data_IF_936359767515
#
_entry.id   IF_936359767515
#
_cell.length_a   1.000
_cell.length_b   1.000
_cell.length_c   1.000
_cell.angle_alpha   90.00
_cell.angle_beta   90.00
_cell.angle_gamma   90.00
#
_symmetry.space_group_name_H-M   'P 1'
#
loop_
_entity.id
_entity.type
_entity.pdbx_description
1 polymer ?
#
# COMPACT_ATOMS: atom_id res chain seq x y z
N UNK A 1 36.07 -7.58 8.72
CA UNK A 1 34.95 -8.66 9.01
C UNK A 1 33.66 -7.42 9.18
N UNK A 2 33.80 -6.57 9.38
CA UNK A 2 32.43 -5.69 9.46
C UNK A 2 31.63 -5.71 8.08
N UNK A 3 31.62 -5.57 6.91
CA UNK A 3 31.85 -5.57 5.61
C UNK A 3 31.08 -6.77 4.80
N UNK A 4 31.48 -7.55 5.63
CA UNK A 4 31.28 -9.29 4.92
C UNK A 4 29.65 -9.10 5.93
N UNK A 5 29.60 -8.91 6.91
CA UNK A 5 28.31 -9.18 7.71
C UNK A 5 27.25 -8.67 7.20
N UNK A 6 27.30 -7.15 7.67
CA UNK A 6 26.63 -6.21 6.31
C UNK A 6 26.12 -6.48 5.15
N UNK A 7 26.68 -6.64 4.07
CA UNK A 7 26.75 -7.30 2.70
C UNK A 7 25.61 -8.74 3.06
N UNK A 8 26.13 -9.57 3.81
CA UNK A 8 25.55 -10.84 3.89
C UNK A 8 23.81 -10.54 4.91
N UNK A 9 23.70 -9.66 5.56
CA UNK A 9 22.65 -9.10 5.89
C UNK A 9 21.09 -8.67 4.93
N UNK A 10 22.07 -7.46 4.45
CA UNK A 10 21.76 -6.40 2.93
C UNK A 10 21.19 -8.03 2.03
N UNK A 11 22.20 -9.07 1.56
CA UNK A 11 21.31 -9.93 0.50
C UNK A 11 20.14 -10.29 1.27
N UNK A 12 20.48 -11.05 2.37
CA UNK A 12 19.00 -11.77 2.75
C UNK A 12 18.20 -10.89 2.99
N UNK A 13 18.00 -9.74 3.49
CA UNK A 13 17.11 -8.72 3.29
C UNK A 13 16.74 -8.48 1.87
N UNK A 14 17.37 -8.28 1.22
CA UNK A 14 16.70 -8.13 -0.29
C UNK A 14 16.11 -9.19 -0.96
N UNK A 15 16.67 -10.49 -0.68
CA UNK A 15 16.23 -11.67 -0.63
C UNK A 15 14.82 -11.59 -0.51
N UNK A 16 14.28 -11.23 1.03
CA UNK A 16 12.83 -11.69 1.58
C UNK A 16 12.18 -10.58 1.32
N UNK A 17 12.97 -8.83 0.75
CA UNK A 17 11.59 -8.21 0.13
C UNK A 17 11.40 -8.41 -1.53
N UNK A 18 12.04 -9.21 -2.19
CA UNK A 18 12.03 -9.86 -3.09
C UNK A 18 10.94 -11.01 -2.82
N UNK A 19 10.48 -11.66 -2.16
CA UNK A 19 9.79 -12.43 -1.77
C UNK A 19 8.62 -12.28 -1.93
N UNK A 20 8.21 -11.12 -0.70
CA UNK A 20 7.21 -10.65 -0.32
C UNK A 20 6.90 -9.76 -1.28
N UNK A 21 7.46 -9.70 -2.05
CA UNK A 21 6.69 -8.21 -3.20
C UNK A 21 6.63 -9.22 -3.83
N UNK A 22 6.82 -10.23 -5.19
CA UNK A 22 6.39 -10.94 -5.76
C UNK A 22 5.20 -11.61 -5.22
N UNK A 23 4.88 -12.05 -3.74
CA UNK A 23 3.30 -12.49 -3.07
C UNK A 23 2.36 -11.35 -2.85
N UNK A 24 2.85 -10.18 -2.75
CA UNK A 24 2.07 -8.79 -2.69
C UNK A 24 1.65 -8.45 -4.27
N UNK A 25 2.40 -8.59 -5.28
CA UNK A 25 2.55 -8.56 -6.51
C UNK A 25 1.13 -9.74 -6.82
N UNK A 26 1.10 -11.11 -6.82
CA UNK A 26 0.62 -11.90 -7.04
C UNK A 26 -0.99 -11.49 -6.44
N UNK A 27 -0.59 -11.36 -5.80
CA UNK A 27 -2.19 -10.78 -4.37
C UNK A 27 -2.81 -9.45 -5.08
N UNK A 28 -1.71 -8.86 -5.41
CA UNK A 28 -3.17 -7.30 -6.33
C UNK A 28 -3.34 -7.92 -7.55
N UNK A 29 -2.17 -8.26 -8.53
CA UNK A 29 -2.30 -8.71 -9.80
C UNK A 29 -4.60 -9.63 -10.10
N UNK A 30 -4.40 -10.61 -9.29
CA UNK A 30 -5.13 -11.13 -9.03
C UNK A 30 -6.82 -9.98 -8.68
N UNK A 31 -6.42 -8.97 -7.74
CA UNK A 31 -7.57 -8.33 -7.61
C UNK A 31 -7.55 -7.26 -8.78
N UNK A 32 -6.76 -6.94 -9.75
CA UNK A 32 -7.02 -6.38 -10.70
C UNK A 32 -7.05 -6.70 -11.95
N UNK A 33 -6.92 -8.57 -12.03
CA UNK A 33 -7.21 -8.80 -13.29
C UNK A 33 -8.68 -8.91 -14.02
N UNK A 34 -9.94 -8.69 -13.08
CA UNK A 34 -10.85 -8.79 -13.97
C UNK A 34 -11.09 -6.86 -14.40
N UNK A 35 -10.14 -6.06 -14.62
CA UNK A 35 -10.23 -4.74 -14.61
C UNK A 35 -9.11 -4.76 -16.29
N UNK A 36 -7.99 -5.52 -16.15
CA UNK A 36 -6.93 -6.24 -17.11
C UNK A 36 -8.03 -7.00 -18.37
N UNK A 37 -8.14 -8.29 -17.97
CA UNK A 37 -9.17 -8.40 -19.11
C UNK A 37 -10.24 -7.95 -19.77
N UNK A 38 -10.81 -6.58 -19.41
CA UNK A 38 -12.24 -6.29 -19.92
C UNK A 38 -11.87 -5.37 -20.79
N UNK A 39 -11.96 -5.82 -22.21
CA UNK A 39 -11.83 -4.96 -23.33
C UNK A 39 -12.39 -3.48 -23.62
N UNK A 40 -13.06 -3.31 -22.87
CA UNK A 40 -13.66 -1.97 -22.52
C UNK A 40 -12.68 -0.82 -21.76
N UNK A 41 -11.95 -1.82 -20.82
CA UNK A 41 -10.92 -0.71 -20.40
C UNK A 41 -9.88 0.14 -21.04
N UNK A 42 -9.56 1.33 -21.56
CA UNK A 42 -8.49 1.19 -21.70
C UNK A 42 -6.95 1.00 -21.09
N UNK A 43 -6.06 0.63 -22.13
CA UNK A 43 -4.82 0.10 -21.37
C UNK A 43 -3.76 1.10 -20.32
N UNK A 44 -3.95 2.77 -21.00
CA UNK A 44 -3.89 3.79 -19.77
C UNK A 44 -4.44 3.91 -18.66
N UNK A 45 -5.88 3.48 -18.72
CA UNK A 45 -6.30 3.05 -17.16
C UNK A 45 -5.92 1.92 -16.44
N UNK A 46 -5.64 1.17 -16.94
CA UNK A 46 -5.14 -0.29 -16.08
C UNK A 46 -3.64 0.31 -15.78
N UNK A 47 -2.78 0.78 -16.41
CA UNK A 47 -1.58 1.09 -16.03
C UNK A 47 -1.18 1.83 -14.92
N UNK A 48 -2.76 2.81 -14.19
CA UNK A 48 -2.81 3.70 -12.99
C UNK A 48 -3.26 2.81 -12.13
N UNK A 49 -3.98 1.42 -12.13
CA UNK A 49 -4.00 0.96 -11.11
C UNK A 49 -2.93 -0.45 -11.24
N UNK A 50 -2.33 -0.71 -11.75
CA UNK A 50 -0.70 -1.10 -11.96
C UNK A 50 0.01 -0.96 -11.15
N UNK A 51 0.53 0.56 -11.15
CA UNK A 51 1.24 1.63 -11.07
C UNK A 51 0.52 1.32 -9.26
N UNK A 52 -0.51 1.69 -8.57
CA UNK A 52 -0.83 1.69 -7.30
C UNK A 52 -0.55 0.26 -6.67
N UNK A 53 -1.20 -1.16 -7.41
CA UNK A 53 -0.61 -2.24 -6.74
C UNK A 53 0.83 -2.21 -6.29
N UNK A 54 2.09 -1.99 -7.59
CA UNK A 54 3.30 -2.00 -7.14
C UNK A 54 3.61 -1.30 -6.04
N UNK A 55 3.48 0.16 -6.52
CA UNK A 55 3.47 0.97 -4.98
C UNK A 55 3.35 0.71 -3.34
N UNK A 56 1.71 0.22 -3.41
CA UNK A 56 1.43 -0.96 -2.27
C UNK A 56 2.34 -2.01 -2.08
N UNK A 57 2.58 -2.94 -3.01
CA UNK A 57 3.17 -4.13 -2.77
C UNK A 57 4.73 -3.78 -2.58
N UNK A 58 5.48 -2.75 -3.02
CA UNK A 58 6.59 -2.47 -2.56
C UNK A 58 6.83 -2.08 -0.80
N UNK A 59 5.50 -0.64 -0.71
CA UNK A 59 5.62 -0.76 0.94
C UNK A 59 5.53 -1.88 1.92
N UNK A 60 4.23 -2.59 1.75
CA UNK A 60 4.44 -4.06 2.13
C UNK A 60 5.85 -4.63 2.17
N UNK A 61 6.01 -5.07 1.29
CA UNK A 61 7.53 -5.81 0.45
C UNK A 61 9.03 -4.95 1.40
N UNK A 62 8.93 -4.25 1.46
CA UNK A 62 10.12 -3.12 2.47
C UNK A 62 9.51 -3.32 4.03
N UNK A 63 8.62 -2.97 4.22
CA UNK A 63 8.14 -3.37 5.68
C UNK A 63 8.25 -4.50 6.11
N UNK A 64 7.67 -5.72 5.76
CA UNK A 64 7.50 -7.18 6.00
C UNK A 64 8.56 -7.64 5.67
N UNK A 65 9.38 -7.30 4.77
CA UNK A 65 10.25 -8.68 4.06
C UNK A 65 11.74 -7.95 4.88
N UNK A 66 12.15 -7.00 5.23
CA UNK A 66 13.34 -6.56 6.03
C UNK A 66 13.79 -6.85 7.38
N UNK A 67 12.48 -6.94 7.81
CA UNK A 67 12.82 -6.95 9.37
C UNK A 67 13.11 -8.96 9.21
N UNK A 68 12.05 -9.53 8.42
CA UNK A 68 12.62 -10.93 7.77
C UNK A 68 13.60 -11.15 7.42
N UNK A 69 14.12 -10.56 6.42
CA UNK A 69 15.68 -11.05 5.71
C UNK A 69 16.71 -10.48 7.14
N UNK A 70 16.83 -9.72 8.19
CA UNK A 70 17.67 -9.59 9.00
C UNK A 70 17.54 -10.32 10.49
N UNK A 71 16.61 -10.95 10.77
CA UNK A 71 16.06 -11.83 11.43
C UNK A 71 16.50 -13.18 10.67
N UNK A 72 16.61 -13.83 9.30
CA UNK A 72 17.40 -14.38 9.02
C UNK A 72 18.66 -14.69 8.68
N UNK A 73 19.16 -13.51 8.42
CA UNK A 73 20.75 -13.28 8.88
C UNK A 73 21.59 -13.50 10.34
N UNK A 74 20.53 -12.85 11.07
CA UNK A 74 21.09 -13.26 12.53
C UNK A 74 20.46 -14.48 13.09
N UNK A 75 19.59 -14.81 12.37
CA UNK A 75 19.31 -16.69 12.86
C UNK A 75 20.48 -17.59 12.32
N UNK A 76 20.56 -17.30 11.12
CA UNK A 76 22.17 -18.48 10.86
C UNK A 76 23.81 -18.46 11.44
N UNK A 77 23.76 -16.52 11.92
CA UNK A 77 24.94 -16.37 12.78
C UNK A 77 24.93 -16.96 14.17
N UNK A 78 23.62 -17.21 15.02
CA UNK A 78 23.23 -17.88 16.00
C UNK A 78 23.75 -19.82 15.59
N UNK A 79 22.52 -20.24 14.50
CA UNK A 79 23.32 -21.28 14.10
C UNK A 79 24.55 -22.00 14.36
N UNK A 80 25.12 -21.06 13.57
CA UNK A 80 26.95 -21.26 13.20
C UNK A 80 27.41 -20.98 14.38
N UNK A 81 27.20 -20.98 15.45
CA UNK A 81 27.84 -20.17 16.93
C UNK A 81 28.94 -19.37 16.44
N UNK A 82 28.52 -18.16 15.27
CA UNK A 82 29.39 -16.89 15.37
C UNK A 82 29.17 -15.82 16.15
N UNK A 83 27.66 -15.79 16.37
CA UNK A 83 27.19 -14.82 17.39
C UNK A 83 27.94 -15.18 19.06
N UNK A 84 27.91 -16.20 19.24
CA UNK A 84 28.53 -16.24 20.57
C UNK A 84 29.93 -16.22 20.60
N UNK A 85 30.73 -16.35 19.80
CA UNK A 85 32.26 -16.08 19.53
C UNK A 85 32.48 -14.38 19.28
N UNK A 86 31.52 -13.66 18.57
CA UNK A 86 31.59 -12.19 19.12
C UNK A 86 31.34 -12.02 20.43
N UNK A 87 30.27 -12.49 20.82
CA UNK A 87 30.06 -12.19 22.57
C UNK A 87 31.03 -12.62 23.74
N UNK A 88 32.01 -13.78 22.69
CA UNK A 88 32.99 -13.95 24.04
C UNK A 88 34.61 -12.37 23.31
N UNK A 89 34.45 -12.26 22.49
CA UNK A 89 34.89 -10.93 22.01
C UNK A 89 34.66 -9.33 22.95
N UNK A 90 33.61 -9.85 23.90
CA UNK A 90 32.96 -8.23 24.37
C UNK A 90 32.06 -7.83 23.75
N UNK A 91 31.80 -8.25 22.60
CA UNK A 91 30.99 -7.58 21.86
C UNK A 91 29.04 -7.63 22.24
N UNK A 92 28.59 -7.01 22.38
CA UNK A 92 27.45 -7.21 23.48
C UNK A 92 26.32 -7.10 22.10
N UNK A 93 25.20 -8.51 21.95
CA UNK A 93 24.33 -7.85 21.24
C UNK A 93 23.27 -6.68 20.73
N UNK A 94 23.08 -6.00 21.23
CA UNK A 94 22.93 -4.06 21.14
C UNK A 94 23.89 -3.45 20.45
N UNK A 95 25.16 -3.21 20.53
CA UNK A 95 26.43 -3.24 19.19
C UNK A 95 26.44 -4.01 18.35
N UNK A 96 26.38 -5.42 18.59
CA UNK A 96 26.20 -6.29 16.68
C UNK A 96 25.03 -5.71 15.83
N UNK A 97 23.87 -5.52 16.81
CA UNK A 97 22.80 -5.13 16.39
C UNK A 97 22.52 -3.57 15.82
N UNK A 98 23.35 -2.87 16.46
CA UNK A 98 23.68 -1.39 16.59
C UNK A 98 24.30 -1.37 14.79
N UNK A 99 25.07 -2.20 14.70
CA UNK A 99 26.02 -1.98 13.34
C UNK A 99 25.55 -2.14 12.15
N UNK A 100 23.84 -2.61 12.30
CA UNK A 100 23.01 -2.68 11.12
C UNK A 100 22.21 -1.49 11.14
N UNK A 101 22.78 -0.12 11.61
CA UNK A 101 21.81 1.26 12.13
C UNK A 101 21.68 1.73 10.99
N UNK A 102 22.89 1.86 10.28
CA UNK A 102 22.70 2.88 9.27
C UNK A 102 22.26 2.35 8.11
N UNK A 103 21.99 1.28 7.71
CA UNK A 103 21.84 0.47 6.65
C UNK A 103 19.67 0.18 6.91
N UNK A 104 19.72 0.08 8.18
CA UNK A 104 17.98 -0.01 8.34
C UNK A 104 17.68 2.00 8.11
N UNK A 105 18.51 3.13 8.86
CA UNK A 105 17.94 4.31 8.60
C UNK A 105 17.44 4.50 7.08
N UNK A 106 18.49 3.86 6.03
CA UNK A 106 18.81 4.02 4.59
C UNK A 106 17.46 3.54 3.73
N UNK A 107 16.93 2.46 4.60
CA UNK A 107 15.69 1.89 3.62
C UNK A 107 14.30 2.36 4.55
N UNK A 108 14.63 2.74 6.06
CA UNK A 108 12.89 3.69 6.50
C UNK A 108 13.08 4.70 5.71
N UNK A 109 14.36 5.27 5.29
CA UNK A 109 14.14 6.76 4.47
C UNK A 109 13.13 6.27 2.99
N UNK A 110 13.78 5.10 2.27
CA UNK A 110 13.21 4.40 1.09
C UNK A 110 11.89 3.93 1.56
N UNK A 111 11.30 3.61 2.29
CA UNK A 111 10.11 3.33 2.87
C UNK A 111 9.22 4.45 2.81
N UNK A 112 9.86 5.38 3.57
CA UNK A 112 9.23 6.92 3.79
C UNK A 112 9.02 7.29 2.04
N UNK A 113 10.12 7.33 1.28
CA UNK A 113 9.76 7.84 0.10
C UNK A 113 8.47 7.33 -0.69
N UNK A 114 8.63 5.27 -0.32
CA UNK A 114 7.42 5.00 -1.29
C UNK A 114 6.08 5.15 -0.66
N UNK A 115 5.84 5.03 0.90
CA UNK A 115 4.32 5.64 1.42
C UNK A 115 4.10 7.04 1.26
N UNK A 116 5.18 7.42 1.35
CA UNK A 116 4.95 9.44 0.93
C UNK A 116 3.91 9.30 -0.23
N UNK A 117 4.84 9.12 -1.49
CA UNK A 117 4.39 8.31 -3.12
C UNK A 117 2.96 8.09 -2.82
N UNK A 118 2.91 6.72 -2.52
CA UNK A 118 1.39 6.52 -2.09
C UNK A 118 0.17 6.90 -1.36
N UNK A 119 0.72 7.70 -0.39
CA UNK A 119 -0.24 8.60 0.47
C UNK A 119 -0.63 10.00 -0.43
N UNK A 120 0.90 10.90 -1.07
CA UNK A 120 0.13 11.72 -1.91
C UNK A 120 -1.42 10.95 -2.99
N UNK A 121 -1.27 9.94 -3.37
CA UNK A 121 -2.50 9.59 -4.21
C UNK A 121 -3.50 9.02 -3.59
N UNK A 122 -3.46 8.87 -2.45
CA UNK A 122 -4.82 8.59 -1.81
C UNK A 122 -5.16 10.03 -1.07
N UNK A 123 -4.52 10.93 -0.34
CA UNK A 123 -5.42 12.16 -0.14
C UNK A 123 -5.85 12.70 -1.14
N UNK A 124 -5.98 12.41 -2.13
CA UNK A 124 -6.22 12.96 -3.52
C UNK A 124 -7.36 11.87 -4.41
N UNK A 125 -8.44 10.87 -4.18
CA UNK A 125 -8.54 10.12 -4.80
C UNK A 125 -9.04 10.95 -6.34
N UNK A 126 -9.79 12.25 -6.57
CA UNK A 126 -10.35 12.61 -7.41
C UNK A 126 -9.31 12.58 -8.16
N UNK A 127 -7.96 13.09 -8.11
CA UNK A 127 -6.76 13.39 -8.87
C UNK A 127 -7.07 11.70 -10.11
N UNK A 128 -6.80 10.78 -9.34
CA UNK A 128 -6.94 9.30 -10.35
C UNK A 128 -8.28 9.62 -10.79
N UNK A 129 -9.22 9.75 -10.67
CA UNK A 129 -10.22 9.55 -11.43
C UNK A 129 -10.20 10.56 -12.44
N UNK A 130 -9.64 11.67 -12.23
CA UNK A 130 -9.51 13.00 -13.38
C UNK A 130 -8.70 12.03 -14.81
N UNK A 131 -7.65 11.75 -14.13
CA UNK A 131 -6.49 11.00 -14.91
C UNK A 131 -7.27 10.29 -15.71
N UNK A 132 -7.80 9.44 -15.15
CA UNK A 132 -9.02 7.83 -15.90
C UNK A 132 -9.58 9.07 -16.68
N UNK A 133 -10.48 10.12 -16.39
CA UNK A 133 -10.95 10.81 -17.22
C UNK A 133 -10.61 11.14 -18.33
N UNK A 134 -9.32 11.51 -18.24
CA UNK A 134 -8.92 12.22 -19.78
C UNK A 134 -8.44 11.39 -20.24
N UNK A 135 -7.97 10.41 -19.96
CA UNK A 135 -6.98 8.87 -20.30
C UNK A 135 -8.42 8.23 -20.91
N UNK A 136 -9.29 7.93 -20.97
CA UNK A 136 -10.37 7.46 -21.33
C UNK A 136 -11.34 8.39 -22.50
N UNK A 137 -11.51 9.70 -22.24
CA UNK A 137 -11.53 10.56 -23.56
C UNK A 137 -10.42 10.39 -24.69
N UNK A 138 -9.40 10.71 -24.43
CA UNK A 138 -8.44 10.21 -25.29
C UNK A 138 -8.05 9.29 -25.88
N UNK A 139 -8.50 8.17 -25.44
CA UNK A 139 -8.96 6.87 -26.33
C UNK A 139 -9.85 6.78 -26.59
N UNK A 140 -10.96 7.19 -26.15
CA UNK A 140 -12.28 7.50 -26.94
C UNK A 140 -12.16 8.54 -28.52
N UNK A 141 -11.08 9.61 -28.33
CA UNK A 141 -10.84 10.11 -29.97
C UNK A 141 -9.99 9.62 -30.83
N UNK A 142 -8.97 8.56 -29.84
CA UNK A 142 -8.20 7.71 -31.22
C UNK A 142 -9.06 6.87 -31.73
N UNK A 143 -9.90 5.83 -30.89
CA UNK A 143 -10.69 4.23 -31.36
C UNK A 143 -11.90 5.19 -32.18
N UNK A 144 -12.29 6.08 -32.15
CA UNK A 144 -13.21 6.44 -32.60
C UNK A 144 -13.35 7.18 -33.67
N UNK A 145 -12.40 7.40 -34.23
CA UNK A 145 -11.60 7.80 -35.83
C UNK A 145 -12.22 6.44 -36.63
N UNK A 146 -12.08 5.01 -35.97
CA UNK A 146 -12.45 4.09 -36.77
C UNK A 146 -14.36 3.53 -36.93
N UNK A 147 -14.74 3.76 -36.02
CA UNK A 147 -16.32 3.45 -35.57
C UNK A 147 -16.53 3.56 -34.54
N UNK A 148 -17.97 3.95 -34.29
CA UNK A 148 -18.42 4.06 -33.27
C UNK A 148 -18.87 2.98 -32.17
N UNK A 149 -17.96 3.85 -30.88
CA UNK A 149 -17.83 3.08 -29.62
C UNK A 149 -18.45 3.37 -28.77
N UNK A 150 -18.72 3.03 -27.28
CA UNK A 150 -19.14 3.40 -26.04
C UNK A 150 -17.56 2.63 -24.92
N UNK A 151 -16.91 3.85 -24.58
CA UNK A 151 -15.79 3.40 -23.51
C UNK A 151 -16.08 3.67 -22.15
N UNK A 152 -16.19 3.01 -21.29
CA UNK A 152 -16.65 2.80 -19.79
C UNK A 152 -15.62 3.56 -19.11
N UNK A 153 -15.86 4.98 -18.60
CA UNK A 153 -15.05 5.36 -17.04
C UNK A 153 -15.33 4.50 -15.92
N UNK A 154 -14.30 3.79 -15.63
CA UNK A 154 -14.40 3.14 -14.28
C UNK A 154 -14.38 3.57 -12.85
N UNK A 155 -15.98 3.31 -12.18
CA UNK A 155 -16.69 3.63 -11.23
C UNK A 155 -17.37 4.68 -11.30
N UNK A 156 -17.58 5.64 -12.45
CA UNK A 156 -18.57 6.51 -12.27
C UNK A 156 -19.81 6.41 -13.61
N UNK A 157 -19.98 5.07 -13.40
CA UNK A 157 -20.99 4.86 -14.37
C UNK A 157 -21.28 5.34 -15.19
N UNK A 158 -20.19 5.68 -15.90
CA UNK A 158 -20.55 6.94 -16.97
C UNK A 158 -19.66 5.98 -18.16
N UNK A 159 -20.04 6.79 -19.44
CA UNK A 159 -19.36 5.92 -20.47
C UNK A 159 -19.16 7.40 -21.64
N UNK A 160 -17.76 6.88 -22.21
CA UNK A 160 -17.30 8.00 -23.47
C UNK A 160 -18.02 7.46 -24.64
N UNK A 161 -19.32 7.83 -25.62
CA UNK A 161 -19.84 7.51 -26.75
C UNK A 161 -18.70 8.40 -27.40
N UNK A 162 -18.39 7.59 -28.58
CA UNK A 162 -17.22 7.89 -30.03
C UNK A 162 -18.18 7.80 -30.93
N UNK A 163 -17.54 8.59 -32.04
CA UNK A 163 -18.38 8.29 -33.60
C UNK A 163 -17.64 9.20 -34.56
N UNK A 164 -17.06 8.60 -35.34
CA UNK A 164 -16.51 9.49 -36.63
C UNK A 164 -16.71 10.56 -36.96
N UNK A 165 -15.66 11.48 -36.82
CA UNK A 165 -15.99 13.13 -37.07
C UNK A 165 -16.71 13.80 -36.30
N UNK A 166 -17.32 13.22 -35.28
CA UNK A 166 -17.90 14.04 -33.61
C UNK A 166 -17.02 13.58 -32.72
N UNK A 167 -17.22 14.86 -31.64
CA UNK A 167 -16.19 14.90 -30.88
C UNK A 167 -17.22 13.90 -29.75
N UNK A 168 -16.48 13.40 -28.56
CA UNK A 168 -17.17 12.50 -27.61
C UNK A 168 -17.76 13.44 -26.58
N UNK A 169 -19.14 12.60 -26.47
CA UNK A 169 -20.03 13.12 -25.80
C UNK A 169 -20.02 11.84 -24.84
N UNK A 170 -20.06 12.28 -23.22
CA UNK A 170 -20.27 11.23 -22.20
C UNK A 170 -21.32 11.61 -21.90
N UNK A 171 -21.44 10.02 -21.51
CA UNK A 171 -23.11 9.25 -21.08
C UNK A 171 -22.91 9.40 -19.69
N UNK A 172 -23.92 9.20 -18.93
CA UNK A 172 -24.33 8.91 -17.57
C UNK A 172 -25.42 8.53 -17.34
N UNK A 173 -25.89 7.42 -16.23
CA UNK A 173 -27.34 7.30 -16.22
C UNK A 173 -26.64 8.07 -14.70
N UNK A 174 -27.96 8.89 -14.41
CA UNK A 174 -27.91 9.73 -13.03
C UNK A 174 -29.23 9.00 -12.13
N UNK A 175 -28.59 8.67 -10.95
CA UNK A 175 -29.26 8.15 -9.89
C UNK A 175 -30.45 8.49 -9.21
N UNK A 176 -31.08 9.93 -9.62
CA UNK A 176 -32.77 10.60 -9.43
C UNK A 176 -32.56 11.73 -10.37
N UNK A 177 -33.35 11.70 -10.83
CA UNK A 177 -34.55 11.13 -10.79
C UNK A 177 -34.55 9.55 -11.71
N UNK A 178 -35.78 8.49 -11.18
CA UNK A 178 -35.06 6.83 -12.06
C UNK A 178 -35.11 6.99 -13.48
N UNK A 179 -34.70 6.63 -14.23
CA UNK A 179 -34.23 6.88 -15.35
C UNK A 179 -34.03 8.01 -15.98
N UNK A 180 -33.49 8.78 -15.17
CA UNK A 180 -33.07 9.62 -16.04
C UNK A 180 -31.28 9.73 -16.72
N UNK A 181 -30.95 10.55 -17.74
CA UNK A 181 -30.22 10.47 -18.49
C UNK A 181 -29.38 11.80 -18.52
N UNK A 182 -28.15 11.69 -18.24
CA UNK A 182 -27.52 13.18 -18.33
C UNK A 182 -26.26 12.94 -19.85
N UNK A 183 -26.31 13.84 -20.43
CA UNK A 183 -25.29 13.94 -21.38
C UNK A 183 -24.17 15.03 -21.68
N UNK A 184 -22.86 14.72 -21.61
CA UNK A 184 -22.16 16.08 -21.75
C UNK A 184 -20.86 16.50 -22.75
N UNK A 185 -20.09 16.99 -22.69
CA UNK A 185 -18.94 17.74 -23.71
C UNK A 185 -18.07 17.34 -22.27
N UNK A 186 -18.45 17.54 -21.40
CA UNK A 186 -17.05 17.43 -20.25
C UNK A 186 -17.24 17.12 -18.82
N UNK A 187 -16.47 16.18 -17.92
CA UNK A 187 -16.68 15.71 -16.65
C UNK A 187 -15.24 15.84 -16.44
N UNK A 188 -15.77 16.84 -15.06
CA UNK A 188 -14.85 17.04 -13.95
C UNK A 188 -15.48 16.52 -12.74
N UNK A 189 -14.55 16.16 -12.03
CA UNK A 189 -14.26 15.04 -10.84
C UNK A 189 -13.75 15.90 -9.44
N UNK A 190 -14.11 16.34 -8.53
CA UNK A 190 -14.18 17.54 -7.65
C UNK A 190 -12.28 16.14 -6.86
N UNK A 191 -11.19 16.99 -6.11
CA UNK A 191 -10.60 16.34 -5.48
C UNK A 191 -10.61 15.11 -4.58
N UNK A 192 -11.71 15.39 -4.02
CA UNK A 192 -12.27 14.43 -2.65
C UNK A 192 -13.34 13.36 -3.20
N UNK A 193 -13.70 13.73 -4.48
CA UNK A 193 -15.44 12.40 -5.42
C UNK A 193 -16.22 12.99 -4.59
N UNK A 194 -16.43 14.31 -4.21
CA UNK A 194 -17.82 14.36 -3.58
C UNK A 194 -18.39 15.10 -4.48
N UNK A 195 -17.91 15.55 -5.93
CA UNK A 195 -18.91 16.02 -6.55
C UNK A 195 -18.53 16.28 -7.94
N UNK A 196 -18.90 16.17 -8.76
CA UNK A 196 -19.48 15.48 -10.32
C UNK A 196 -19.07 16.72 -10.88
N UNK A 197 -18.71 17.65 -11.69
CA UNK A 197 -19.72 18.78 -12.63
C UNK A 197 -19.19 18.63 -13.96
N UNK A 198 -20.53 17.88 -14.80
CA UNK A 198 -20.37 18.47 -16.24
C UNK A 198 -20.78 19.97 -17.13
N UNK A 199 -20.19 19.76 -17.94
CA UNK A 199 -20.52 20.88 -18.90
C UNK A 199 -21.35 20.78 -20.25
N UNK A 200 -21.64 21.58 -20.96
CA UNK A 200 -22.87 21.21 -21.86
C UNK A 200 -23.60 20.20 -21.64
N UNK A 201 -23.91 20.02 -20.20
CA UNK A 201 -25.03 18.95 -20.03
C UNK A 201 -26.15 19.01 -20.83
N UNK A 202 -26.88 17.95 -20.82
CA UNK A 202 -28.71 17.55 -21.49
C UNK A 202 -28.83 16.46 -20.29
N UNK A 203 -30.12 16.58 -19.54
CA UNK A 203 -30.93 15.80 -18.80
C UNK A 203 -32.03 15.51 -19.37
N UNK A 204 -32.29 14.05 -19.62
CA UNK A 204 -33.34 13.62 -20.39
C UNK A 204 -33.88 12.69 -19.29
N UNK A 205 -35.52 13.24 -19.36
CA UNK A 205 -36.27 12.55 -17.95
C UNK A 205 -37.45 12.12 -18.30
N UNK A 206 -37.38 11.16 -18.92
CA UNK A 206 -38.61 10.20 -19.30
C UNK A 206 -38.68 11.15 -20.71
N UNK A 207 -40.19 11.68 -21.06
CA UNK A 207 -40.41 13.09 -21.63
C UNK A 207 -39.92 14.68 -22.01
N UNK A 208 -39.70 15.11 -20.75
CA UNK A 208 -38.38 16.35 -20.88
C UNK A 208 -37.24 16.11 -21.13
N UNK A 209 -36.47 17.01 -21.40
CA UNK A 209 -35.27 17.02 -22.13
C UNK A 209 -34.44 18.72 -21.43
N UNK A 210 -33.28 19.18 -20.65
CA UNK A 210 -33.06 19.98 -20.02
C UNK A 210 -31.60 20.29 -20.86
N UNK A 211 -31.55 21.08 -21.14
CA UNK A 211 -30.32 21.99 -21.44
C UNK A 211 -29.93 22.57 -20.55
N UNK A 212 -28.77 22.29 -20.02
CA UNK A 212 -27.92 23.27 -18.71
C UNK A 212 -26.48 23.67 -19.23
N UNK A 213 -25.86 24.48 -19.21
CA UNK A 213 -24.29 24.93 -19.41
C UNK A 213 -23.48 24.02 -18.56
N UNK A 214 -23.90 24.02 -17.04
CA UNK A 214 -22.87 23.46 -16.19
C UNK A 214 -24.23 22.36 -15.18
N UNK A 215 -23.72 21.58 -14.86
CA UNK A 215 -24.45 20.54 -13.64
C UNK A 215 -23.45 19.90 -13.06
N UNK A 216 -23.67 20.37 -11.57
CA UNK A 216 -23.39 20.05 -10.59
C UNK A 216 -23.67 18.95 -9.40
N UNK A 217 -22.96 17.57 -10.07
CA UNK A 217 -23.77 16.34 -8.62
C UNK A 217 -22.97 16.31 -7.88
N UNK A 218 -23.96 16.82 -6.49
CA UNK A 218 -23.11 17.08 -5.02
C UNK A 218 -23.49 15.33 -4.25
N UNK A 219 -22.54 15.20 -3.21
CA UNK A 219 -23.24 14.47 -2.28
C UNK A 219 -23.02 12.86 -3.36
N UNK A 220 -22.21 12.42 -4.06
CA UNK A 220 -21.52 11.23 -4.25
C UNK A 220 -21.03 10.60 -3.32
N UNK A 221 -21.90 9.55 -3.19
CA UNK A 221 -21.30 8.33 -2.43
C UNK A 221 -19.78 8.19 -2.70
N UNK A 222 -18.60 8.02 -1.14
CA UNK A 222 -17.54 8.13 -1.63
C UNK A 222 -17.47 6.88 -1.96
N UNK A 223 -16.98 7.07 -3.59
CA UNK A 223 -16.36 5.88 -4.29
C UNK A 223 -15.24 5.05 -3.47
N UNK A 224 -14.30 6.19 -3.28
CA UNK A 224 -13.00 5.51 -2.48
C UNK A 224 -12.70 6.46 -1.06
N UNK A 225 -12.78 5.87 -0.04
CA UNK A 225 -12.47 6.55 1.16
C UNK A 225 -11.22 7.71 1.15
N UNK A 226 -10.84 8.78 0.93
CA UNK A 226 -9.78 9.56 1.30
C UNK A 226 -9.00 9.16 2.39
N UNK A 227 -7.90 8.89 2.07
CA UNK A 227 -7.34 8.55 3.38
C UNK A 227 -7.06 9.76 4.72
N UNK A 228 -7.51 9.75 5.84
CA UNK A 228 -7.96 10.13 6.91
C UNK A 228 -5.87 11.10 7.55
N UNK A 229 -5.63 9.64 7.34
CA UNK A 229 -4.23 10.18 7.92
C UNK A 229 -3.57 10.71 6.91
N UNK A 230 -2.65 12.13 6.91
CA UNK A 230 -1.59 13.33 6.28
C UNK A 230 -0.58 12.21 5.41
N UNK A 231 -0.20 12.37 4.44
CA UNK A 231 1.23 11.51 3.99
C UNK A 231 2.32 11.50 4.81
N UNK A 232 2.37 12.62 5.83
CA UNK A 232 3.85 12.60 6.33
C UNK A 232 3.70 11.55 7.40
N UNK A 233 2.53 12.02 8.01
CA UNK A 233 1.79 11.40 9.30
C UNK A 233 2.10 9.48 9.02
N UNK A 234 1.36 9.02 7.65
CA UNK A 234 1.30 7.79 7.30
C UNK A 234 3.12 7.55 7.20
N UNK A 235 4.21 7.74 6.01
CA UNK A 235 5.04 7.96 6.04
C UNK A 235 6.15 7.68 7.36
N UNK A 236 5.86 8.30 8.06
CA UNK A 236 7.06 8.76 9.40
C UNK A 236 6.22 7.77 9.72
N UNK A 237 5.16 7.28 10.05
CA UNK A 237 4.69 6.53 11.19
C UNK A 237 5.40 4.61 10.96
N UNK A 238 5.29 4.64 9.56
CA UNK A 238 4.80 2.94 9.03
C UNK A 238 6.82 2.91 9.24
N UNK A 239 7.51 3.80 8.89
CA UNK A 239 9.18 4.08 8.48
C UNK A 239 9.41 3.52 10.17
N UNK A 240 8.97 4.53 10.70
CA UNK A 240 9.78 3.93 12.21
C UNK A 240 8.98 2.81 13.04
N UNK A 241 7.71 2.91 12.11
CA UNK A 241 7.05 0.95 12.73
C UNK A 241 8.21 -0.07 12.15
N UNK A 242 9.18 0.33 11.22
CA UNK A 242 9.33 -0.96 10.33
C UNK A 242 11.00 -0.86 11.07
N UNK A 243 11.47 -0.14 11.20
CA UNK A 243 12.69 0.66 11.83
C UNK A 243 12.92 -0.05 13.43
N UNK A 244 11.41 0.20 13.97
CA UNK A 244 11.78 -0.83 15.63
C UNK A 244 11.28 -2.07 15.40
N UNK A 245 10.66 -2.68 14.65
CA UNK A 245 10.19 -3.82 14.26
C UNK A 245 11.84 -4.49 14.05
N UNK A 246 12.56 -4.29 12.77
CA UNK A 246 13.86 -4.61 12.12
C UNK A 246 15.06 -4.74 13.44
N UNK A 247 15.32 -3.24 14.27
CA UNK A 247 16.05 -3.70 15.19
C UNK A 247 15.49 -4.31 16.42
N UNK A 248 14.13 -4.61 16.36
CA UNK A 248 13.47 -5.45 17.82
C UNK A 248 13.84 -6.47 17.66
N UNK A 249 13.36 -7.18 16.54
CA UNK A 249 13.35 -8.38 15.70
C UNK A 249 15.28 -9.14 16.02
N UNK A 250 16.29 -8.12 15.48
CA UNK A 250 17.23 -8.20 15.26
C UNK A 250 18.04 -8.31 16.85
N UNK A 251 17.76 -7.49 17.59
CA UNK A 251 18.16 -7.46 19.25
C UNK A 251 17.71 -8.58 20.24
N UNK A 252 16.44 -8.98 19.80
CA UNK A 252 15.66 -10.37 20.07
C UNK A 252 16.19 -11.64 19.88
N UNK A 253 16.58 -11.97 18.18
CA UNK A 253 17.27 -13.11 17.93
C UNK A 253 18.54 -13.04 18.28
N UNK A 254 19.49 -11.93 18.45
CA UNK A 254 20.41 -12.55 19.03
C UNK A 254 20.49 -12.26 20.82
N UNK A 255 19.41 -11.93 21.53
CA UNK A 255 19.51 -12.05 23.11
C UNK A 255 19.19 -13.48 23.58
N UNK A 256 17.95 -13.72 22.48
CA UNK A 256 17.78 -14.74 23.22
C UNK A 256 18.04 -15.96 22.21
N UNK A 257 19.34 -15.87 21.81
CA UNK A 257 19.86 -16.84 20.76
C UNK A 257 18.98 -17.55 19.89
N UNK A 258 17.87 -16.92 18.95
CA UNK A 258 16.81 -17.79 18.48
C UNK A 258 17.93 -18.59 16.98
N UNK A 259 18.13 -19.60 17.16
CA UNK A 259 18.67 -20.81 15.84
C UNK A 259 17.71 -21.10 15.00
N UNK A 260 16.54 -20.86 15.74
CA UNK A 260 15.25 -21.32 14.32
C UNK A 260 14.67 -20.86 13.51
N UNK A 261 14.89 -20.83 12.19
CA UNK A 261 14.68 -19.73 11.21
C UNK A 261 13.16 -19.41 10.99
N UNK A 262 12.42 -20.51 11.18
CA UNK A 262 10.77 -20.34 11.52
C UNK A 262 9.94 -19.52 12.63
N UNK A 263 10.91 -19.13 13.61
CA UNK A 263 11.24 -18.76 14.65
C UNK A 263 11.06 -17.29 14.43
N UNK A 264 12.38 -17.09 13.67
CA UNK A 264 12.80 -15.61 13.35
C UNK A 264 12.11 -15.21 12.22
N UNK A 265 11.38 -15.61 11.53
CA UNK A 265 10.61 -14.93 10.56
C UNK A 265 9.58 -15.08 11.49
N UNK A 266 8.24 -15.77 12.14
CA UNK A 266 7.44 -15.73 12.95
C UNK A 266 7.49 -14.29 13.55
N UNK A 267 8.53 -14.05 14.40
CA UNK A 267 8.68 -12.78 15.46
C UNK A 267 8.97 -11.62 14.13
N UNK A 268 9.21 -11.82 13.39
CA UNK A 268 9.56 -10.79 12.58
C UNK A 268 8.20 -10.41 11.82
N UNK A 269 7.66 -11.11 11.00
CA UNK A 269 6.02 -11.41 10.49
C UNK A 269 5.05 -10.72 11.16
N UNK A 270 4.90 -11.02 12.70
CA UNK A 270 4.34 -10.67 13.82
C UNK A 270 4.26 -9.14 13.81
N UNK A 271 5.44 -8.52 14.47
CA UNK A 271 5.90 -7.42 14.73
C UNK A 271 5.26 -6.34 13.24
N UNK A 272 5.57 -6.79 11.80
CA UNK A 272 5.45 -6.24 10.55
C UNK A 272 3.99 -5.97 10.57
N UNK A 273 3.69 -7.42 10.72
CA UNK A 273 1.84 -7.33 10.47
C UNK A 273 1.38 -6.64 11.52
N UNK A 274 1.16 -6.20 13.08
CA UNK A 274 1.06 -5.77 13.60
C UNK A 274 0.88 -3.84 13.79
N UNK A 275 2.09 -3.73 12.93
CA UNK A 275 2.15 -2.70 12.92
C UNK A 275 1.45 -1.83 11.58
N UNK A 276 1.39 -2.77 10.56
CA UNK A 276 0.57 -2.52 9.19
C UNK A 276 -0.66 -2.68 10.10
N UNK A 277 -1.09 -3.24 10.86
CA UNK A 277 -2.96 -3.38 11.01
C UNK A 277 -3.12 -2.26 11.74
N UNK A 278 -2.29 -2.13 12.93
CA UNK A 278 -2.42 -0.70 13.58
C UNK A 278 -2.51 0.50 12.66
N UNK A 279 -1.88 1.18 11.88
CA UNK A 279 -2.22 1.82 10.63
C UNK A 279 -3.40 1.32 10.18
N UNK A 280 -3.88 0.29 9.36
CA UNK A 280 -4.94 0.72 9.18
C UNK A 280 -6.01 0.79 9.95
N UNK A 281 -5.75 0.01 11.06
CA UNK A 281 -6.96 -0.28 11.99
C UNK A 281 -7.36 2.01 12.16
N UNK A 282 -6.28 2.87 12.41
CA UNK A 282 -6.01 3.87 12.71
C UNK A 282 -6.96 4.85 11.22
N UNK A 283 -6.28 4.12 10.34
CA UNK A 283 -7.09 4.93 8.83
C UNK A 283 -8.70 4.85 8.83
N UNK A 284 -9.33 3.57 9.32
CA UNK A 284 -10.39 3.23 9.40
C UNK A 284 -11.11 3.94 10.68
N UNK A 285 -10.66 4.62 11.42
CA UNK A 285 -11.41 5.19 12.61
C UNK A 285 -11.16 6.63 12.38
N UNK A 286 -11.03 7.07 11.59
CA UNK A 286 -10.42 8.86 10.41
C UNK A 286 -10.06 9.86 11.74
N UNK A 287 -8.51 9.01 12.37
CA UNK A 287 -8.05 9.89 13.28
C UNK A 287 -7.28 10.88 12.62
N UNK A 288 -7.71 11.52 11.55
CA UNK A 288 -7.32 12.68 10.84
C UNK A 288 -6.45 13.77 11.53
N UNK A 289 -7.59 13.91 12.47
CA UNK A 289 -7.74 15.25 13.27
C UNK A 289 -6.65 15.17 15.12
N UNK A 290 -5.78 13.75 15.34
CA UNK A 290 -5.14 13.43 15.87
C UNK A 290 -3.96 12.43 15.91
N UNK A 291 -3.31 13.66 15.21
CA UNK A 291 -1.77 13.39 14.56
C UNK A 291 -0.80 12.09 15.93
N UNK A 292 -1.19 12.17 16.55
CA UNK A 292 -0.27 12.00 18.47
C UNK A 292 -0.66 10.33 18.67
N UNK A 293 -1.64 10.44 18.01
CA UNK A 293 -2.29 8.44 17.55
C UNK A 293 -1.55 7.70 16.70
N UNK A 294 -0.87 8.07 15.94
CA UNK A 294 0.36 7.66 15.15
C UNK A 294 1.50 7.45 15.55
N UNK A 295 1.76 7.76 16.76
CA UNK A 295 3.08 7.08 17.75
C UNK A 295 2.20 5.40 18.67
N UNK A 296 1.52 5.00 18.27
CA UNK A 296 0.69 3.76 18.40
C UNK A 296 1.02 2.81 17.72
N UNK A 297 1.48 3.15 16.48
CA UNK A 297 1.93 1.99 15.14
C UNK A 297 3.26 1.47 15.85
N UNK A 298 4.35 2.39 16.02
CA UNK A 298 5.57 1.31 16.88
C UNK A 298 5.37 1.22 18.22
N UNK A 299 4.01 1.71 18.66
CA UNK A 299 4.05 1.16 20.02
C UNK A 299 3.07 -0.53 19.59
N UNK A 300 2.43 -0.79 18.85
CA UNK A 300 1.62 -1.80 18.74
C UNK A 300 2.87 -2.92 17.85
N UNK A 301 3.86 -2.26 17.25
CA UNK A 301 5.13 -3.24 16.55
C UNK A 301 5.91 -3.84 17.73
N UNK A 302 5.97 -2.87 18.90
CA UNK A 302 6.54 -3.19 20.18
C UNK A 302 6.29 -4.43 20.73
N UNK A 303 4.99 -4.05 20.81
CA UNK A 303 3.80 -4.97 22.04
C UNK A 303 4.05 -6.55 21.52
N UNK A 304 3.81 -6.50 20.09
CA UNK A 304 3.94 -7.97 18.74
C UNK A 304 5.41 -8.23 19.09
N UNK A 305 6.34 -7.64 19.65
CA UNK A 305 7.45 -8.52 20.12
C UNK A 305 8.22 -8.88 21.21
N UNK A 306 7.63 -8.46 22.22
CA UNK A 306 7.44 -8.54 23.45
C UNK A 306 6.64 -9.76 23.59
N UNK A 307 5.53 -9.60 23.32
CA UNK A 307 4.54 -11.10 22.95
C UNK A 307 5.10 -11.92 22.17
N UNK A 308 5.71 -11.64 21.27
CA UNK A 308 6.51 -13.04 20.66
C UNK A 308 7.72 -13.29 21.31
N UNK A 309 8.75 -12.42 22.06
CA UNK A 309 9.91 -12.96 22.74
C UNK A 309 9.13 -13.64 23.76
N UNK A 310 8.12 -13.66 24.45
CA UNK A 310 7.49 -14.06 25.71
C UNK A 310 7.27 -15.50 25.65
N UNK A 311 6.24 -15.58 24.38
CA UNK A 311 5.90 -17.02 23.45
C UNK A 311 7.61 -17.75 23.17
N UNK A 312 8.42 -17.62 22.81
CA UNK A 312 9.57 -17.50 22.43
C UNK A 312 9.98 -18.73 23.85
N UNK A 313 10.18 -17.67 24.56
CA UNK A 313 10.97 -18.05 26.07
C UNK A 313 9.87 -19.22 26.78
N UNK A 314 8.90 -18.98 27.01
CA UNK A 314 8.07 -19.85 27.48
C UNK A 314 7.74 -21.39 26.44
N UNK A 315 7.53 -20.99 25.73
CA UNK A 315 7.93 -22.66 24.21
C UNK A 315 9.44 -23.47 24.66
N UNK A 316 10.70 -22.57 24.38
CA UNK A 316 11.67 -22.90 25.08
C UNK A 316 12.08 -23.52 26.60
N UNK A 317 11.09 -23.04 27.98
CA UNK A 317 10.93 -23.75 29.02
C UNK A 317 9.73 -25.34 28.75
N UNK A 318 9.00 -25.07 28.26
CA UNK A 318 8.57 -26.34 28.56
C UNK A 318 9.15 -27.60 27.36
N UNK A 319 9.83 -27.39 26.63
CA UNK A 319 10.87 -28.54 26.40
C UNK A 319 11.69 -28.51 26.81
N UNK A 320 12.21 -27.85 27.51
CA UNK A 320 13.42 -28.24 28.93
C UNK A 320 12.96 -29.46 29.53
N UNK A 321 11.40 -29.13 29.89
CA UNK A 321 10.91 -29.55 30.99
C UNK A 321 10.69 -31.41 30.43
N UNK A 322 10.39 -31.39 29.52
CA UNK A 322 9.58 -32.61 28.63
C UNK A 322 11.30 -33.36 28.33
N UNK A 323 12.02 -32.98 28.09
CA UNK A 323 13.68 -33.85 28.27
C UNK A 323 14.27 -34.02 29.08
N UNK A 324 13.91 -33.41 30.55
CA UNK A 324 14.40 -34.17 32.18
C UNK A 324 13.68 -35.07 31.96
#
# INVERSE_FOLDING_TARGET
MSNTFQRRSARAALGAVAVVATVALLGGTVRTLPLLIDPNIPTSAAWLFARAVAVLALEVAIALGWPVGWSLALATLVERGEARAYQTLGTSPAELAGKLGFQGLAIAAVLFGVSWSAALDAERPGRVLADLVVASRSACESEGALAARAIPIPFLSAHWLCSPGVPPRLYMPLPRPEGALATATSLYVSPDVRSVRLTGANVEMGRASLKVGELELKRLPPLVASATIGPLGRAASISAATLVAAWGVAWLVLNLAIDRRLWAISLAGTAGLAGFGALRGLDRLGVGDRPWLLGLVPVATLTALALGALLVVGLRRIRATATS
#
